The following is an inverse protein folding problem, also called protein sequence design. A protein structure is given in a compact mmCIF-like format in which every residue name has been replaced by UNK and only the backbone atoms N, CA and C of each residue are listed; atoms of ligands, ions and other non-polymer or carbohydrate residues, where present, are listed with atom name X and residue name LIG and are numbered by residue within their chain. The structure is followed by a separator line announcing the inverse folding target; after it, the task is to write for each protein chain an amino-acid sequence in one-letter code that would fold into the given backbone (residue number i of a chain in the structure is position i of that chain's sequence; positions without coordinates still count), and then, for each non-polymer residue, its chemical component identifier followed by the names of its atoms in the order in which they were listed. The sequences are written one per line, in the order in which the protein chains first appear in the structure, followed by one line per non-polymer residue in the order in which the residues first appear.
data_IF_135477561210
#
_entry.id   IF_135477561210
#
_cell.length_a   1.000
_cell.length_b   1.000
_cell.length_c   1.000
_cell.angle_alpha   90.00
_cell.angle_beta   90.00
_cell.angle_gamma   90.00
#
_symmetry.space_group_name_H-M   'P 1'
#
loop_
_entity.id
_entity.type
_entity.pdbx_description
1 polymer ?
#
# COMPACT_ATOMS: atom_id res chain seq x y z
N UNK A 1 -15.90 -19.43 -29.08
CA UNK A 1 -14.43 -19.60 -28.43
C UNK A 1 -13.83 -19.32 -27.71
N UNK A 2 -14.28 -17.83 -27.18
CA UNK A 2 -13.89 -17.40 -25.31
C UNK A 2 -14.39 -18.28 -24.23
N UNK A 3 -15.83 -18.19 -24.32
CA UNK A 3 -16.29 -19.59 -23.34
C UNK A 3 -15.91 -20.88 -23.22
N UNK A 4 -15.31 -21.25 -24.43
CA UNK A 4 -14.63 -23.10 -23.99
C UNK A 4 -13.38 -22.66 -23.59
N UNK A 5 -12.55 -22.10 -23.99
CA UNK A 5 -11.29 -21.73 -23.38
C UNK A 5 -11.20 -21.43 -21.75
N UNK A 6 -12.30 -20.67 -21.09
CA UNK A 6 -12.75 -20.15 -19.82
C UNK A 6 -12.89 -21.59 -19.46
N UNK A 7 -13.88 -22.18 -20.08
CA UNK A 7 -14.52 -23.10 -19.15
C UNK A 7 -12.66 -24.44 -19.43
N UNK A 8 -12.04 -24.54 -20.17
CA UNK A 8 -10.95 -25.39 -20.16
C UNK A 8 -9.53 -24.91 -19.38
N UNK A 9 -9.80 -23.63 -19.05
CA UNK A 9 -8.28 -23.18 -18.40
C UNK A 9 -8.67 -23.13 -17.11
N UNK A 10 -10.35 -23.03 -16.68
CA UNK A 10 -10.51 -22.28 -15.20
C UNK A 10 -9.79 -23.05 -14.08
N UNK A 11 -10.32 -24.46 -14.41
CA UNK A 11 -9.75 -25.48 -13.19
C UNK A 11 -7.99 -25.41 -12.83
N UNK A 12 -7.19 -25.59 -14.13
CA UNK A 12 -5.88 -25.64 -13.87
C UNK A 12 -5.34 -24.02 -13.20
N UNK A 13 -6.25 -23.04 -13.74
CA UNK A 13 -5.73 -21.07 -13.08
C UNK A 13 -5.89 -21.25 -11.70
N UNK A 14 -7.49 -21.69 -11.17
CA UNK A 14 -7.60 -22.26 -10.38
C UNK A 14 -6.79 -22.65 -9.10
N UNK A 15 -6.57 -24.00 -10.01
CA UNK A 15 -5.24 -24.86 -9.10
C UNK A 15 -4.22 -24.03 -8.78
N UNK A 16 -3.31 -23.15 -9.87
CA UNK A 16 -2.00 -22.13 -9.81
C UNK A 16 -2.04 -21.27 -8.83
N UNK A 17 -3.49 -20.35 -8.44
CA UNK A 17 -3.65 -19.63 -8.20
C UNK A 17 -3.60 -19.99 -6.37
N UNK A 18 -4.09 -21.26 -6.58
CA UNK A 18 -4.25 -21.86 -4.60
C UNK A 18 -3.05 -22.36 -4.14
N UNK A 19 -2.39 -23.35 -5.21
CA UNK A 19 -0.87 -23.21 -4.93
C UNK A 19 0.38 -22.09 -4.50
N UNK A 20 0.13 -20.82 -5.51
CA UNK A 20 0.93 -19.67 -5.71
C UNK A 20 0.38 -18.54 -4.69
N UNK A 21 -1.11 -18.42 -4.40
CA UNK A 21 -1.71 -18.08 -3.33
C UNK A 21 -0.72 -17.83 -2.00
N UNK A 22 -1.45 -16.56 -1.13
CA UNK A 22 -0.62 -16.22 0.09
C UNK A 22 -0.40 -17.79 1.59
N UNK A 23 0.29 -17.89 1.28
CA UNK A 23 0.71 -19.57 2.52
C UNK A 23 0.76 -19.10 3.69
N UNK A 24 -0.10 -17.94 4.44
CA UNK A 24 0.50 -17.25 5.91
C UNK A 24 1.09 -18.23 6.92
N UNK A 25 2.16 -18.08 7.31
CA UNK A 25 2.69 -18.91 8.68
C UNK A 25 2.87 -18.00 9.53
N UNK A 26 1.51 -18.12 10.27
CA UNK A 26 1.52 -17.06 11.72
C UNK A 26 2.27 -16.91 12.51
N UNK A 27 3.33 -18.25 12.97
CA UNK A 27 4.29 -18.06 13.99
C UNK A 27 5.65 -16.65 13.44
N UNK A 28 5.68 -17.14 11.56
CA UNK A 28 6.36 -16.11 10.98
C UNK A 28 6.31 -14.64 11.09
N UNK A 29 4.75 -14.87 10.62
CA UNK A 29 4.05 -13.19 10.76
C UNK A 29 3.73 -12.75 12.06
N UNK A 30 3.99 -13.28 13.19
CA UNK A 30 3.86 -12.49 14.51
C UNK A 30 5.08 -12.52 15.01
N UNK A 31 6.63 -12.82 14.44
CA UNK A 31 7.55 -12.91 14.83
C UNK A 31 8.11 -11.48 13.65
N UNK A 32 7.88 -11.63 12.53
CA UNK A 32 7.85 -10.19 11.91
C UNK A 32 7.22 -9.27 11.97
N UNK A 33 5.82 -9.25 12.73
CA UNK A 33 5.28 -7.87 12.96
C UNK A 33 5.90 -7.32 14.63
N UNK A 34 6.36 -8.51 15.49
CA UNK A 34 7.06 -8.17 16.91
C UNK A 34 7.86 -7.53 16.60
N UNK A 35 8.67 -8.01 15.45
CA UNK A 35 10.49 -7.61 15.35
C UNK A 35 10.31 -6.08 15.07
N UNK A 36 8.95 -5.62 14.15
CA UNK A 36 9.12 -4.51 13.44
C UNK A 36 8.53 -3.24 14.10
N UNK A 37 7.65 -4.06 15.33
CA UNK A 37 7.12 -3.15 16.32
C UNK A 37 8.10 -2.77 17.14
N UNK A 38 9.02 -3.96 17.62
CA UNK A 38 10.04 -3.30 18.56
C UNK A 38 11.55 -2.66 18.13
N UNK A 39 11.48 -2.31 16.57
CA UNK A 39 12.38 -2.09 16.20
C UNK A 39 12.01 -0.33 15.89
N UNK A 40 10.78 0.12 15.50
CA UNK A 40 9.90 1.41 15.63
C UNK A 40 10.15 1.85 16.81
N UNK A 41 9.95 1.50 17.97
CA UNK A 41 10.15 1.71 19.58
C UNK A 41 11.65 2.14 19.89
N UNK A 42 12.41 1.21 19.66
CA UNK A 42 13.85 1.31 19.43
C UNK A 42 14.17 2.20 18.93
N UNK A 43 14.31 2.46 17.73
CA UNK A 43 15.09 3.14 16.26
C UNK A 43 13.97 3.93 15.45
N UNK A 44 13.10 5.28 15.83
CA UNK A 44 11.94 5.67 15.35
C UNK A 44 12.45 6.72 13.91
N UNK A 45 11.95 6.48 12.73
CA UNK A 45 11.91 6.83 11.80
C UNK A 45 13.27 5.88 11.00
N UNK A 46 13.64 4.78 11.39
CA UNK A 46 14.51 4.32 10.67
C UNK A 46 13.60 2.99 9.67
N UNK A 47 12.97 2.00 10.55
CA UNK A 47 12.05 1.16 9.47
C UNK A 47 10.63 1.72 9.81
N UNK A 48 10.51 2.98 10.92
CA UNK A 48 8.87 3.13 10.70
C UNK A 48 8.74 4.43 11.68
N UNK A 49 7.41 5.19 12.01
CA UNK A 49 7.21 6.11 13.03
C UNK A 49 6.48 5.54 14.29
N UNK A 50 7.09 6.75 14.95
CA UNK A 50 6.50 6.86 16.53
C UNK A 50 5.64 7.95 16.31
N UNK A 51 4.57 8.31 16.80
CA UNK A 51 3.59 9.22 16.34
C UNK A 51 2.93 9.32 17.42
N UNK A 52 2.74 10.81 18.07
CA UNK A 52 1.96 11.36 19.62
C UNK A 52 0.37 11.13 18.82
N UNK A 53 -0.63 10.53 19.89
CA UNK A 53 -1.80 10.82 19.45
C UNK A 53 -2.37 11.66 21.08
N UNK A 54 -2.61 12.27 20.57
CA UNK A 54 -3.21 13.36 21.71
C UNK A 54 -4.84 13.88 21.37
N UNK A 55 -5.39 14.37 22.53
CA UNK A 55 -6.43 15.12 21.81
C UNK A 55 -7.06 15.98 21.03
N UNK A 56 -5.88 16.62 20.34
CA UNK A 56 -6.26 17.85 19.34
C UNK A 56 -5.71 16.71 18.07
N UNK A 57 -5.29 15.60 18.53
CA UNK A 57 -4.45 14.79 16.94
C UNK A 57 -5.42 14.89 16.38
N UNK A 58 -5.78 14.48 14.65
CA UNK A 58 -6.60 14.11 14.13
C UNK A 58 -5.61 13.30 12.82
N UNK A 59 -6.31 11.69 12.40
CA UNK A 59 -5.37 11.19 11.47
C UNK A 59 -6.85 10.18 10.45
N UNK A 60 -6.31 10.31 9.51
CA UNK A 60 -7.00 9.39 8.47
C UNK A 60 -5.55 8.21 8.26
N UNK A 61 -6.49 7.36 8.34
CA UNK A 61 -5.58 6.11 7.66
C UNK A 61 -6.62 5.16 6.84
N UNK A 62 -5.93 5.07 5.34
CA UNK A 62 -6.27 4.59 4.15
C UNK A 62 -5.55 3.58 3.63
N UNK A 63 -5.60 2.63 3.39
CA UNK A 63 -5.31 1.39 2.54
C UNK A 63 -5.80 0.93 1.09
N UNK A 64 -5.17 0.11 1.00
CA UNK A 64 -5.90 -0.54 -0.23
C UNK A 64 -6.55 -0.23 -1.41
N UNK A 65 -5.90 1.51 -1.65
CA UNK A 65 -6.85 2.17 -2.71
C UNK A 65 -6.42 1.23 -4.24
N UNK A 66 -5.32 0.90 -4.27
CA UNK A 66 -4.68 0.26 -5.59
C UNK A 66 -5.22 1.46 -6.97
N UNK A 67 -4.24 2.25 -6.65
CA UNK A 67 -4.81 3.40 -7.99
C UNK A 67 -4.24 2.27 -9.48
N UNK A 68 -4.86 1.90 -9.96
CA UNK A 68 -4.32 1.33 -10.96
C UNK A 68 -4.12 2.31 -12.40
N UNK A 69 -4.34 1.71 -13.98
CA UNK A 69 -4.20 2.60 -14.94
C UNK A 69 -5.46 3.06 -15.80
N UNK A 70 -6.42 2.86 -14.49
CA UNK A 70 -7.65 3.35 -15.54
C UNK A 70 -8.42 2.59 -16.81
N UNK A 71 -7.76 1.41 -16.67
CA UNK A 71 -8.04 0.51 -18.60
C UNK A 71 -9.33 -0.30 -18.22
N UNK A 72 -9.79 -0.33 -17.04
CA UNK A 72 -11.15 -0.78 -16.63
C UNK A 72 -10.90 -2.33 -16.19
N UNK A 73 -9.86 -2.68 -15.58
CA UNK A 73 -9.59 -3.39 -14.13
C UNK A 73 -8.94 -2.62 -12.78
N UNK A 74 -9.64 -1.29 -13.19
CA UNK A 74 -9.06 -0.69 -12.01
C UNK A 74 -10.18 -0.07 -11.04
N UNK A 75 -10.63 -1.04 -10.31
CA UNK A 75 -11.57 -0.17 -8.71
C UNK A 75 -11.60 0.90 -8.57
N UNK A 76 -10.48 1.37 -7.91
CA UNK A 76 -10.52 2.80 -7.42
C UNK A 76 -10.85 3.63 -8.71
N UNK A 77 -10.66 3.90 -9.92
CA UNK A 77 -11.81 4.16 -10.91
C UNK A 77 -12.69 5.01 -10.25
N UNK A 78 -13.91 4.17 -9.49
CA UNK A 78 -14.73 4.57 -9.31
C UNK A 78 -15.35 5.49 -8.12
N UNK A 79 -13.94 4.65 -7.23
CA UNK A 79 -13.75 5.94 -5.88
C UNK A 79 -13.22 7.27 -5.95
N UNK A 80 -12.84 7.54 -6.77
CA UNK A 80 -11.27 8.75 -7.14
C UNK A 80 -12.09 9.70 -6.99
N UNK A 81 -13.23 9.58 -7.06
CA UNK A 81 -14.05 10.98 -6.59
C UNK A 81 -14.16 11.22 -5.19
N UNK A 82 -14.64 10.01 -4.62
CA UNK A 82 -15.05 10.05 -3.27
C UNK A 82 -13.85 10.36 -2.55
N UNK A 83 -12.73 9.65 -3.24
CA UNK A 83 -11.53 9.77 -2.22
C UNK A 83 -10.72 11.33 -2.70
N UNK A 84 -10.84 12.15 -3.77
CA UNK A 84 -10.47 13.63 -3.66
C UNK A 84 -11.27 14.39 -2.75
N UNK A 85 -12.37 13.88 -2.70
CA UNK A 85 -13.48 15.00 -1.79
C UNK A 85 -12.93 14.80 -0.37
N UNK A 86 -12.73 13.44 0.28
CA UNK A 86 -12.65 12.87 1.21
C UNK A 86 -10.96 13.54 1.61
N UNK A 87 -10.07 14.09 1.01
CA UNK A 87 -8.45 14.11 1.00
C UNK A 87 -8.95 16.07 0.82
N UNK A 88 -9.70 16.40 -0.06
CA UNK A 88 -9.70 18.29 0.02
C UNK A 88 -10.57 18.52 2.03
N UNK A 89 -11.41 17.84 2.24
CA UNK A 89 -12.03 17.95 3.78
C UNK A 89 -10.87 17.56 4.77
N UNK A 90 -10.23 16.59 4.76
CA UNK A 90 -9.37 16.31 5.82
C UNK A 90 -8.48 17.16 5.60
N UNK A 91 -7.58 17.75 4.51
CA UNK A 91 -6.82 18.53 4.38
C UNK A 91 -7.18 20.03 5.09
N UNK A 92 -8.15 20.41 4.50
CA UNK A 92 -8.73 21.24 5.26
C UNK A 92 -9.00 21.34 6.77
N UNK A 93 -9.05 20.27 7.26
CA UNK A 93 -9.50 20.16 8.09
C UNK A 93 -8.03 20.06 9.51
N UNK A 94 -7.00 20.36 8.59
CA UNK A 94 -5.63 19.89 9.26
C UNK A 94 -5.59 18.37 9.89
N UNK A 95 -5.79 17.00 9.49
CA UNK A 95 -5.57 15.85 9.39
C UNK A 95 -4.45 15.21 9.20
N UNK A 96 -3.36 14.68 9.75
CA UNK A 96 -2.66 13.62 9.67
C UNK A 96 -2.84 12.61 8.56
N UNK A 97 -2.28 12.61 7.25
CA UNK A 97 -2.62 11.30 6.41
C UNK A 97 -1.67 10.30 6.40
N UNK A 98 -2.30 8.91 6.68
CA UNK A 98 -1.10 7.78 6.90
C UNK A 98 -1.75 7.37 5.35
N UNK A 99 -1.10 6.85 4.73
CA UNK A 99 -1.73 5.78 3.42
C UNK A 99 -0.83 4.50 3.92
N UNK A 100 -1.37 3.91 4.38
CA UNK A 100 -0.95 2.53 5.07
C UNK A 100 -1.32 1.03 3.93
N UNK A 101 -0.04 1.54 2.86
CA UNK A 101 0.23 0.71 1.67
C UNK A 101 -0.83 0.29 1.04
N UNK A 102 -0.82 -0.63 0.08
CA UNK A 102 -1.26 -0.92 -1.60
C UNK A 102 -2.02 0.49 -2.21
N UNK A 103 -1.33 1.61 -2.14
CA UNK A 103 -1.41 2.87 -2.80
C UNK A 103 -1.88 2.32 -3.81
N UNK A 104 -0.68 2.23 -4.63
CA UNK A 104 -1.06 2.32 -6.08
C UNK A 104 -0.82 0.62 -6.52
N UNK A 105 -1.42 0.03 -7.95
CA UNK A 105 -1.66 -1.40 -8.27
C UNK A 105 -0.18 -1.31 -9.18
N UNK A 106 0.92 -1.43 -8.11
CA UNK A 106 2.28 -1.39 -9.19
C UNK A 106 2.77 -3.24 -9.54
N UNK A 107 2.18 -4.32 -9.69
CA UNK A 107 1.81 -5.27 -9.70
C UNK A 107 1.60 -5.82 -10.93
N UNK A 108 0.42 -5.17 -11.46
CA UNK A 108 -0.27 -5.16 -12.88
C UNK A 108 -0.05 -4.28 -14.11
N UNK A 109 0.52 -3.04 -13.47
CA UNK A 109 0.78 -1.47 -14.45
C UNK A 109 2.19 -1.18 -14.09
N UNK A 110 2.32 -0.25 -15.15
CA UNK A 110 4.10 0.43 -14.92
C UNK A 110 3.61 1.61 -14.17
N UNK A 111 4.48 1.96 -13.54
CA UNK A 111 4.22 3.59 -12.57
C UNK A 111 3.93 4.74 -13.37
N UNK A 112 4.36 4.29 -14.71
CA UNK A 112 3.92 5.35 -15.98
C UNK A 112 2.88 5.97 -15.99
N UNK A 113 2.31 4.66 -15.80
CA UNK A 113 0.44 4.58 -16.02
C UNK A 113 -0.30 5.21 -15.43
N UNK A 114 0.13 4.12 -14.13
CA UNK A 114 -0.18 4.77 -12.37
C UNK A 114 -0.05 6.25 -12.63
N UNK A 115 0.77 6.79 -12.83
CA UNK A 115 1.65 8.13 -12.61
C UNK A 115 0.51 9.16 -13.62
N UNK A 116 0.63 9.04 -14.68
CA UNK A 116 -0.29 9.91 -15.48
C UNK A 116 -2.30 9.72 -15.47
N UNK A 117 -2.12 8.59 -14.54
CA UNK A 117 -3.61 8.20 -14.75
C UNK A 117 -4.34 9.22 -13.56
N UNK A 118 -3.49 8.84 -12.58
CA UNK A 118 -3.81 9.10 -11.30
C UNK A 118 -3.44 10.66 -10.12
N UNK A 119 -2.90 11.62 -11.78
CA UNK A 119 -2.13 13.30 -11.35
C UNK A 119 -2.87 13.66 -10.05
N UNK A 120 -4.35 13.91 -10.35
CA UNK A 120 -5.41 14.43 -9.16
C UNK A 120 -5.22 13.98 -8.04
N UNK A 121 -5.08 12.69 -7.69
CA UNK A 121 -4.99 12.28 -6.63
C UNK A 121 -3.86 12.80 -5.87
N UNK A 122 -2.44 12.08 -6.86
CA UNK A 122 -0.84 12.73 -6.21
C UNK A 122 -0.71 14.03 -6.36
N UNK A 123 -2.03 14.57 -6.62
CA UNK A 123 -1.38 16.43 -5.98
C UNK A 123 -2.37 16.67 -4.92
N UNK A 124 -3.57 16.35 -4.54
CA UNK A 124 -4.13 15.69 -3.52
C UNK A 124 -3.19 15.37 -2.27
N UNK A 125 -2.25 14.50 -2.12
CA UNK A 125 -1.60 13.61 -1.03
C UNK A 125 -0.48 15.08 -0.86
N UNK A 126 0.13 15.25 -1.83
CA UNK A 126 1.03 16.53 -1.68
C UNK A 126 0.95 17.68 -1.03
N UNK A 127 -0.21 18.01 -1.29
CA UNK A 127 -1.07 19.05 0.25
C UNK A 127 -0.52 18.80 1.50
N UNK A 128 -0.93 17.26 1.96
CA UNK A 128 -0.41 17.11 3.35
C UNK A 128 1.01 16.76 3.27
N UNK A 129 2.00 16.50 1.88
CA UNK A 129 3.66 16.28 2.84
C UNK A 129 3.65 17.44 2.70
N UNK A 130 3.78 18.61 1.93
CA UNK A 130 4.23 20.22 2.66
C UNK A 130 3.27 20.67 3.52
N UNK A 131 2.52 20.18 4.01
CA UNK A 131 2.17 20.66 5.82
C UNK A 131 2.69 19.69 6.50
N UNK A 132 3.92 18.60 6.19
CA UNK A 132 4.21 17.70 6.86
C UNK A 132 3.26 17.05 7.81
N UNK A 133 2.34 16.23 7.34
CA UNK A 133 1.43 15.70 7.24
C UNK A 133 0.99 14.50 7.46
N UNK A 134 1.95 13.92 6.15
CA UNK A 134 1.87 12.98 5.25
C UNK A 134 2.57 11.73 6.09
N UNK A 135 2.18 10.44 6.50
CA UNK A 135 3.37 9.07 6.39
C UNK A 135 2.71 8.39 4.99
N UNK A 136 3.85 8.12 4.70
CA UNK A 136 3.35 6.42 3.37
C UNK A 136 3.94 5.45 4.10
N UNK A 137 3.47 4.27 4.21
CA UNK A 137 3.67 2.89 4.84
C UNK A 137 4.01 1.94 2.89
N UNK A 138 4.42 1.23 3.07
CA UNK A 138 4.16 0.84 1.87
C UNK A 138 3.78 -0.81 2.32
N UNK A 139 2.97 -1.36 1.13
CA UNK A 139 2.39 -2.65 1.11
C UNK A 139 3.15 -4.04 -0.04
N UNK A 140 2.69 -4.40 -0.09
CA UNK A 140 3.15 -5.80 -0.91
C UNK A 140 2.90 -4.89 -2.50
N UNK A 141 1.94 -4.33 -3.12
CA UNK A 141 1.46 -4.33 -4.22
C UNK A 141 2.70 -3.04 -4.66
N UNK A 142 2.92 -2.37 -3.43
CA UNK A 142 3.79 -0.91 -3.59
C UNK A 142 5.57 -1.52 -3.26
N UNK A 143 6.11 -3.03 -3.43
CA UNK A 143 7.50 -3.04 -2.91
C UNK A 143 8.31 -2.18 -4.55
N UNK A 144 7.77 -2.13 -5.15
CA UNK A 144 8.76 -1.30 -5.88
C UNK A 144 9.55 0.08 -5.23
N UNK A 145 8.57 0.39 -3.87
CA UNK A 145 8.78 1.88 -3.58
C UNK A 145 10.56 1.24 -2.47
N UNK A 146 10.08 -0.24 -2.05
CA UNK A 146 11.56 -0.34 -1.44
C UNK A 146 12.87 -1.37 -1.72
N UNK A 147 12.18 -1.73 -3.23
CA UNK A 147 13.26 -2.60 -3.77
C UNK A 147 13.92 -1.89 -5.02
N UNK A 148 13.21 -0.79 -5.40
CA UNK A 148 14.17 0.08 -7.13
C UNK A 148 14.97 0.71 -6.16
N UNK A 149 16.23 1.04 -6.52
CA UNK A 149 17.09 1.87 -6.32
C UNK A 149 16.89 3.67 -6.95
N UNK A 150 15.96 3.58 -7.84
CA UNK A 150 15.08 4.90 -8.27
C UNK A 150 13.55 5.44 -7.72
N UNK A 151 13.39 4.38 -7.22
CA UNK A 151 11.63 4.72 -6.47
C UNK A 151 11.97 6.08 -5.68
N UNK A 152 12.98 6.55 -4.94
CA UNK A 152 13.09 7.88 -4.14
C UNK A 152 12.73 8.69 -5.11
N UNK A 153 13.40 8.76 -5.88
CA UNK A 153 13.54 9.68 -7.40
C UNK A 153 12.32 9.90 -7.92
N UNK A 154 11.86 8.78 -7.80
CA UNK A 154 10.64 8.79 -8.91
C UNK A 154 9.37 9.21 -7.31
N UNK A 155 9.41 9.24 -6.40
CA UNK A 155 8.71 9.64 -5.53
C UNK A 155 8.71 11.10 -6.05
N UNK A 156 9.89 11.51 -5.36
CA UNK A 156 10.74 12.65 -5.67
C UNK A 156 9.95 14.24 -7.02
N UNK A 157 9.76 13.62 -7.91
CA UNK A 157 9.26 14.00 -8.91
C UNK A 157 7.54 13.30 -9.07
N UNK A 158 7.13 13.43 -8.14
CA UNK A 158 5.58 12.65 -8.05
C UNK A 158 4.79 13.89 -7.36
N UNK A 159 5.77 13.76 -5.77
CA UNK A 159 5.40 14.70 -4.88
C UNK A 159 6.40 16.22 -4.64
N UNK A 160 6.88 16.30 -5.47
CA UNK A 160 7.33 17.46 -5.78
C UNK A 160 8.53 17.49 -4.38
N UNK A 161 8.70 16.30 -3.67
CA UNK A 161 9.77 16.52 -2.57
C UNK A 161 9.91 15.23 -1.80
N UNK A 162 11.26 14.46 -1.28
CA UNK A 162 11.04 13.69 -0.86
C UNK A 162 10.40 12.95 0.15
N UNK A 163 9.83 11.72 -0.27
CA UNK A 163 9.31 11.17 0.81
C UNK A 163 9.90 10.20 1.30
N UNK A 164 9.85 9.80 2.59
CA UNK A 164 10.09 8.76 3.12
C UNK A 164 9.25 7.69 3.24
N UNK A 165 9.41 6.41 3.10
CA UNK A 165 8.45 5.61 3.19
C UNK A 165 9.23 4.41 4.10
N UNK A 166 8.06 4.03 4.83
CA UNK A 166 8.09 3.11 6.31
C UNK A 166 7.80 2.13 5.94
N UNK A 167 7.99 0.77 6.53
CA UNK A 167 7.60 -0.28 7.25
C UNK A 167 6.13 -0.28 7.92
N UNK A 168 6.14 0.40 8.87
CA UNK A 168 5.13 0.56 9.32
C UNK A 168 5.04 1.65 10.35
N UNK A 169 3.86 2.09 11.57
CA UNK A 169 4.08 3.19 12.13
C UNK A 169 3.40 2.86 13.61
N UNK A 170 3.70 3.38 15.02
CA UNK A 170 3.11 3.35 15.88
C UNK A 170 2.56 4.39 16.09
N UNK A 171 1.30 5.10 16.63
CA UNK A 171 0.37 5.70 17.32
C UNK A 171 0.39 5.59 18.61
N UNK A 172 0.53 6.29 19.63
CA UNK A 172 1.11 6.61 21.05
C UNK A 172 0.30 7.55 22.06
N UNK A 173 -0.56 7.03 22.80
CA UNK A 173 -1.10 7.76 23.75
C UNK A 173 -1.00 7.33 25.29
N UNK A 174 -1.49 8.21 26.22
CA UNK A 174 -1.36 7.80 27.21
C UNK A 174 -2.84 8.20 27.81
N UNK A 175 -3.47 7.36 28.21
CA UNK A 175 -4.98 7.42 28.70
C UNK A 175 -4.90 6.56 29.91
N UNK A 176 -5.79 7.65 31.36
CA UNK A 176 -5.54 6.81 32.46
C UNK A 176 -4.57 6.63 32.96
N UNK A 177 -3.24 7.71 32.41
CA UNK A 177 -1.92 6.90 33.05
C UNK A 177 -1.43 5.59 32.84
N UNK A 178 -2.13 5.34 31.48
CA UNK A 178 -1.46 3.66 30.70
C UNK A 178 -1.36 4.14 29.33
N UNK A 179 0.03 3.42 28.67
CA UNK A 179 0.32 3.81 27.60
C UNK A 179 -0.80 2.74 26.75
N UNK A 180 -1.22 3.79 25.69
CA UNK A 180 -2.07 2.99 24.69
C UNK A 180 -1.01 3.24 23.25
N UNK A 181 -0.83 2.00 22.75
CA UNK A 181 -0.45 1.69 21.19
C UNK A 181 -1.08 1.18 20.11
N UNK A 182 -1.27 1.85 18.95
CA UNK A 182 -1.78 1.62 18.14
C UNK A 182 -0.80 1.19 17.53
N UNK A 183 -0.31 -0.38 16.78
CA UNK A 183 0.86 -0.37 15.75
C UNK A 183 -0.20 -0.59 14.70
N UNK A 184 0.27 0.29 13.18
CA UNK A 184 -0.20 0.31 11.93
C UNK A 184 0.84 -0.43 11.13
N UNK A 185 0.42 -1.36 10.13
CA UNK A 185 1.34 -2.04 8.93
C UNK A 185 0.46 -2.54 8.11
N UNK A 186 0.69 -2.87 6.76
CA UNK A 186 -0.04 -3.25 6.08
C UNK A 186 0.10 -5.06 6.09
N UNK A 187 -0.82 -5.49 5.76
CA UNK A 187 -1.01 -7.11 6.36
C UNK A 187 0.14 -8.46 5.35
N UNK A 188 0.78 -7.87 5.00
CA UNK A 188 1.98 -8.76 3.88
C UNK A 188 2.99 -9.36 5.07
N UNK A 189 3.22 -8.77 5.96
CA UNK A 189 4.40 -8.88 6.41
C UNK A 189 4.93 -10.00 6.89
N UNK A 190 6.13 -10.69 6.97
CA UNK A 190 6.12 -11.65 7.51
C UNK A 190 5.46 -12.81 6.90
N UNK A 191 4.76 -13.02 5.53
CA UNK A 191 4.09 -13.71 4.90
C UNK A 191 5.27 -14.07 3.72
N UNK A 192 5.70 -14.87 3.32
CA UNK A 192 7.37 -15.30 2.24
C UNK A 192 6.88 -14.81 0.96
N UNK A 193 5.42 -15.20 0.68
CA UNK A 193 4.66 -14.94 -0.73
C UNK A 193 4.84 -13.80 -0.78
N UNK A 194 4.19 -13.25 -0.30
CA UNK A 194 3.70 -11.93 -0.63
C UNK A 194 5.01 -10.69 0.06
N UNK A 195 6.09 -11.23 0.63
CA UNK A 195 7.33 -10.44 1.02
C UNK A 195 8.26 -10.59 -0.33
N UNK A 196 7.34 -10.38 -1.08
CA UNK A 196 8.51 -10.11 -2.62
C UNK A 196 9.41 -10.86 -2.88
N UNK A 197 8.33 -12.57 -2.93
CA UNK A 197 9.16 -13.31 -3.83
C UNK A 197 8.83 -13.00 -5.33
N UNK A 198 10.19 -12.87 -5.96
CA UNK A 198 10.26 -11.73 -7.42
C UNK A 198 9.61 -12.90 -8.43
N UNK A 199 9.33 -14.21 -8.10
CA UNK A 199 8.55 -15.12 -8.87
C UNK A 199 7.17 -15.10 -8.96
N UNK A 200 6.76 -14.95 -7.60
CA UNK A 200 5.15 -14.78 -7.58
C UNK A 200 4.73 -13.29 -8.10
N UNK A 201 5.77 -12.46 -7.65
CA UNK A 201 5.16 -10.61 -8.60
C UNK A 201 5.43 -10.95 -9.87
N UNK A 202 6.15 -11.59 -10.29
CA UNK A 202 6.52 -12.10 -12.30
C UNK A 202 5.18 -12.98 -12.39
N UNK A 203 4.96 -14.17 -11.90
CA UNK A 203 3.90 -14.60 -12.17
C UNK A 203 2.85 -14.01 -12.58
N UNK A 204 2.41 -12.86 -11.37
CA UNK A 204 1.19 -11.95 -11.12
C UNK A 204 1.10 -11.48 -12.10
N UNK A 205 2.28 -10.56 -12.25
CA UNK A 205 1.44 -9.13 -12.94
C UNK A 205 1.77 -9.88 -14.65
N UNK A 206 2.58 -10.87 -15.06
CA UNK A 206 3.27 -11.60 -16.27
C UNK A 206 1.96 -12.32 -16.66
N UNK A 207 1.40 -13.40 -16.32
CA UNK A 207 0.75 -14.02 -16.33
C UNK A 207 -0.53 -14.05 -16.09
N UNK A 208 -0.87 -13.63 -14.69
CA UNK A 208 -1.76 -14.22 -13.98
C UNK A 208 -2.95 -12.64 -14.37
N UNK A 209 -2.95 -11.20 -14.45
CA UNK A 209 -3.73 -10.37 -14.24
C UNK A 209 -4.10 -10.31 -16.25
N UNK A 210 -3.18 -10.33 -16.96
CA UNK A 210 -3.76 -10.78 -18.42
C UNK A 210 -4.54 -11.90 -18.82
N UNK A 211 -4.34 -12.98 -17.78
CA UNK A 211 -5.11 -13.79 -17.89
C UNK A 211 -6.61 -13.61 -17.42
N UNK A 212 -6.30 -12.75 -16.12
CA UNK A 212 -7.83 -12.27 -15.90
C UNK A 212 -8.65 -12.21 -15.88
N UNK A 213 -8.03 -10.62 -17.06
CA UNK A 213 -8.53 -9.89 -17.76
C UNK A 213 -9.29 -10.43 -19.28
N UNK A 214 -8.44 -11.42 -19.71
CA UNK A 214 -8.90 -12.02 -20.43
C UNK A 214 -10.29 -12.98 -20.26
N UNK A 215 -9.95 -14.06 -19.27
CA UNK A 215 -11.03 -14.61 -18.77
C UNK A 215 -12.77 -13.78 -17.87
N UNK A 216 -12.18 -12.68 -17.53
CA UNK A 216 -13.45 -11.78 -17.23
C UNK A 216 -13.97 -11.10 -18.75
#
# INVERSE_FOLDING_TARGET
MRKFFQWLLRKPVNWLAEKFSSDPNRERIHTALSNLYKNIKENPGKKGLLLELNSNSRFIIFSDQHKGAKNGSDDFMFAEKNYLSALDYYNQNSFYFISLGDNEELWENTLFAVKKNNVLSFDKEKLFLHRKAFTKVFGNHDLYWNNDPFAGWQLKKIYDEEVKIYEGLILQSTISNKLLEIFLTHGHQGDAQSDGNKFSTWFVGTIWAPLQAYLD
#
